data_IF_866514207773
#
_entry.id   IF_866514207773
#
_cell.length_a   1.000
_cell.length_b   1.000
_cell.length_c   1.000
_cell.angle_alpha   90.00
_cell.angle_beta   90.00
_cell.angle_gamma   90.00
#
_symmetry.space_group_name_H-M   'P 1'
#
loop_
_entity.id
_entity.type
_entity.pdbx_description
1 polymer ?
#
# COMPACT_ATOMS: atom_id res chain seq x y z
N UNK A 1 -27.82 -1.15 6.86
CA UNK A 1 -26.46 -1.80 7.31
C UNK A 1 -26.66 -3.45 6.38
N UNK A 2 -25.57 -3.34 5.74
CA UNK A 2 -25.15 -4.59 4.88
C UNK A 2 -25.44 -5.61 5.49
N UNK A 3 -25.90 -6.54 4.96
CA UNK A 3 -26.07 -8.10 5.38
C UNK A 3 -24.77 -8.56 5.36
N UNK A 4 -24.41 -9.60 6.48
CA UNK A 4 -23.09 -9.97 6.54
C UNK A 4 -23.06 -10.79 5.29
N UNK A 5 -21.48 -10.86 4.39
CA UNK A 5 -21.40 -11.93 3.95
C UNK A 5 -21.15 -13.04 3.93
N UNK A 6 -22.27 -14.00 3.25
CA UNK A 6 -22.17 -15.74 4.17
C UNK A 6 -20.91 -16.65 4.24
N UNK A 7 -20.58 -17.38 4.93
CA UNK A 7 -19.60 -18.03 5.43
C UNK A 7 -18.94 -18.56 4.19
N UNK A 8 -17.62 -18.29 4.12
CA UNK A 8 -16.95 -18.99 2.86
C UNK A 8 -16.67 -20.49 3.48
N UNK A 9 -17.34 -21.15 2.42
CA UNK A 9 -17.47 -22.59 3.27
C UNK A 9 -16.64 -23.08 2.30
N UNK A 10 -15.63 -23.13 1.72
CA UNK A 10 -14.35 -23.23 1.08
C UNK A 10 -13.36 -23.59 2.43
N UNK A 11 -12.59 -24.80 2.12
CA UNK A 11 -11.13 -24.40 3.32
C UNK A 11 -10.10 -23.60 2.52
N UNK A 12 -9.82 -22.85 2.71
CA UNK A 12 -8.53 -21.42 2.77
C UNK A 12 -7.76 -22.65 2.28
N UNK A 13 -6.38 -22.36 1.94
CA UNK A 13 -5.04 -23.22 1.76
C UNK A 13 -4.70 -23.18 2.48
N UNK A 14 -3.73 -24.19 2.89
CA UNK A 14 -2.87 -24.22 4.10
C UNK A 14 -2.04 -23.26 3.70
N UNK A 15 -1.95 -22.06 5.12
CA UNK A 15 -0.88 -21.04 4.88
C UNK A 15 0.72 -21.42 4.58
N UNK A 16 0.98 -21.45 3.53
CA UNK A 16 2.44 -21.87 3.04
C UNK A 16 3.42 -20.73 3.05
N UNK A 17 4.76 -20.98 3.76
CA UNK A 17 5.74 -19.78 4.00
C UNK A 17 6.22 -19.18 2.71
N UNK A 18 5.47 -19.49 1.40
CA UNK A 18 5.75 -18.83 0.47
C UNK A 18 4.51 -18.45 -0.13
N UNK A 19 4.48 -16.82 -0.04
CA UNK A 19 3.50 -16.29 -0.62
C UNK A 19 3.92 -16.54 -2.64
N UNK A 20 2.79 -17.48 -2.91
CA UNK A 20 2.84 -17.23 -4.39
C UNK A 20 1.74 -16.24 -4.73
N UNK A 21 2.22 -15.44 -5.44
CA UNK A 21 1.24 -14.03 -6.17
C UNK A 21 1.35 -14.39 -7.31
N UNK A 22 0.30 -14.02 -7.46
CA UNK A 22 -0.83 -14.08 -8.86
C UNK A 22 0.14 -13.60 -9.84
N UNK A 23 0.03 -14.05 -11.54
CA UNK A 23 0.50 -13.26 -12.68
C UNK A 23 0.68 -11.70 -12.45
N UNK A 24 1.40 -11.46 -12.84
CA UNK A 24 1.55 -9.93 -13.30
C UNK A 24 2.16 -9.10 -11.58
N UNK A 25 2.58 -10.06 -10.62
CA UNK A 25 2.23 -9.36 -9.12
C UNK A 25 4.02 -9.75 -8.80
N UNK A 26 4.73 -8.77 -8.27
CA UNK A 26 6.16 -8.90 -7.68
C UNK A 26 6.17 -8.85 -6.63
N UNK A 27 6.88 -9.20 -5.22
CA UNK A 27 7.62 -8.51 -4.24
C UNK A 27 8.67 -8.81 -3.99
N UNK A 28 9.02 -7.43 -2.87
CA UNK A 28 10.53 -7.63 -2.23
C UNK A 28 10.46 -7.02 -1.26
N UNK A 29 11.36 -7.23 -0.44
CA UNK A 29 11.67 -6.55 0.81
C UNK A 29 13.35 -6.32 1.08
N UNK A 30 13.32 -5.50 1.81
CA UNK A 30 14.86 -4.89 2.15
C UNK A 30 15.06 -4.30 3.66
N UNK A 31 16.00 -4.38 3.93
CA UNK A 31 17.03 -3.45 5.32
C UNK A 31 17.17 -2.32 4.76
N UNK A 32 16.42 -1.24 5.31
CA UNK A 32 16.45 0.28 5.24
C UNK A 32 17.10 1.13 6.53
N UNK A 33 17.24 0.24 7.37
CA UNK A 33 17.51 0.80 8.70
C UNK A 33 16.75 1.55 9.77
N UNK A 34 15.07 1.70 9.41
CA UNK A 34 14.24 1.77 9.97
C UNK A 34 14.18 1.38 11.51
N UNK A 35 14.76 -0.36 11.88
CA UNK A 35 14.47 -1.01 12.68
C UNK A 35 16.13 -1.14 13.48
N UNK A 36 16.11 -0.45 14.59
CA UNK A 36 17.54 -0.61 15.47
C UNK A 36 17.85 -2.36 15.41
N UNK A 37 16.58 -3.22 15.10
CA UNK A 37 17.12 -4.75 15.62
C UNK A 37 18.14 -4.64 13.60
N UNK A 38 17.76 -3.47 13.20
CA UNK A 38 18.99 -4.47 11.42
C UNK A 38 17.58 -5.32 10.72
N UNK A 39 16.29 -6.08 11.36
CA UNK A 39 15.13 -6.85 10.75
C UNK A 39 15.13 -6.35 9.66
N UNK A 40 14.57 -6.63 8.18
CA UNK A 40 13.52 -6.48 7.80
C UNK A 40 12.68 -5.06 7.89
N UNK A 41 12.38 -4.39 7.43
CA UNK A 41 11.55 -3.09 7.67
C UNK A 41 11.20 -2.24 6.30
N UNK A 42 11.53 -2.84 5.24
CA UNK A 42 10.61 -2.16 3.82
C UNK A 42 10.34 -3.63 3.37
N UNK A 43 8.77 -3.15 2.76
CA UNK A 43 8.49 -4.46 1.84
C UNK A 43 7.60 -3.35 0.56
N UNK A 44 7.72 -4.22 -0.56
CA UNK A 44 6.87 -3.87 -2.12
C UNK A 44 6.29 -4.90 -2.44
N UNK A 45 4.98 -4.68 -2.64
CA UNK A 45 4.06 -5.56 -3.79
C UNK A 45 4.40 -4.17 -5.09
N UNK A 46 4.73 -4.80 -6.05
CA UNK A 46 4.74 -3.64 -7.40
C UNK A 46 3.54 -4.88 -8.49
N UNK A 47 3.33 -4.59 -9.56
CA UNK A 47 2.61 -4.89 -10.73
C UNK A 47 3.89 -4.70 -11.80
N UNK A 48 4.14 -5.88 -12.10
CA UNK A 48 5.29 -6.08 -13.25
C UNK A 48 5.15 -5.04 -14.71
N UNK A 49 6.45 -4.53 -14.94
CA UNK A 49 6.70 -3.85 -16.20
C UNK A 49 5.96 -4.02 -17.25
N UNK A 50 5.18 -2.84 -17.85
CA UNK A 50 4.89 -3.21 -19.54
C UNK A 50 3.34 -4.00 -19.12
N UNK A 51 2.85 -4.10 -17.55
CA UNK A 51 1.15 -4.54 -17.60
C UNK A 51 0.64 -3.19 -17.49
N UNK A 52 -1.11 -3.12 -17.08
CA UNK A 52 -1.69 -2.18 -16.91
C UNK A 52 -1.76 -2.08 -15.62
N UNK A 53 -2.51 -0.87 -15.00
CA UNK A 53 -2.47 -0.66 -13.55
C UNK A 53 -3.26 -1.69 -13.11
N UNK A 54 -3.24 -2.21 -11.95
CA UNK A 54 -4.42 -2.83 -11.24
C UNK A 54 -5.58 -1.69 -10.21
N UNK A 55 -6.57 -2.47 -10.43
CA UNK A 55 -7.88 -1.92 -9.66
C UNK A 55 -7.78 -2.30 -8.11
N UNK A 56 -8.17 -1.26 -7.35
CA UNK A 56 -7.57 -1.42 -5.71
C UNK A 56 -9.06 -0.90 -5.13
N UNK A 57 -9.70 -1.28 -4.40
CA UNK A 57 -10.10 -1.61 -3.39
C UNK A 57 -9.82 -1.17 -1.80
N UNK A 58 -9.58 -0.50 -0.84
CA UNK A 58 -9.11 -0.40 0.21
C UNK A 58 -9.84 0.29 1.56
N UNK A 59 -9.83 -0.55 2.65
CA UNK A 59 -10.73 0.13 3.48
C UNK A 59 -9.49 0.69 4.39
N UNK A 60 -9.75 1.64 5.03
CA UNK A 60 -9.08 2.28 6.31
C UNK A 60 -9.21 2.21 7.63
N UNK A 61 -8.77 2.51 8.82
CA UNK A 61 -8.96 2.88 9.74
C UNK A 61 -10.30 3.41 10.36
N UNK A 62 -11.33 3.67 11.51
CA UNK A 62 -12.65 4.78 10.92
C UNK A 62 -11.96 5.50 12.57
N UNK A 63 -10.25 5.05 13.10
CA UNK A 63 -10.08 6.09 14.09
C UNK A 63 -9.67 7.48 13.57
N UNK A 64 -9.91 8.14 14.32
CA UNK A 64 -9.93 10.12 14.07
C UNK A 64 -8.51 10.53 14.19
N UNK A 65 -7.59 9.67 14.45
CA UNK A 65 -6.00 9.45 14.57
C UNK A 65 -5.26 8.66 13.14
N UNK A 66 -5.35 9.67 12.31
CA UNK A 66 -5.42 8.58 11.07
C UNK A 66 -3.79 8.29 10.74
N UNK A 67 -2.83 7.66 10.73
CA UNK A 67 -1.29 8.12 10.32
C UNK A 67 -1.12 9.09 8.44
N UNK A 68 -0.15 9.38 8.32
CA UNK A 68 0.07 10.30 7.17
C UNK A 68 0.22 9.08 6.14
N UNK A 69 0.75 7.96 6.05
CA UNK A 69 0.37 6.63 4.90
C UNK A 69 -0.55 6.49 4.05
N UNK A 70 -1.72 6.50 5.17
CA UNK A 70 -3.19 6.44 4.96
C UNK A 70 -3.98 7.36 4.43
N UNK A 71 -3.51 8.67 4.81
CA UNK A 71 -3.89 10.22 4.39
C UNK A 71 -3.44 10.53 2.76
N UNK A 72 -2.20 9.77 2.58
CA UNK A 72 -1.72 9.52 0.83
C UNK A 72 -2.19 8.47 0.00
N UNK A 73 -2.63 7.52 0.77
CA UNK A 73 -3.28 6.55 0.30
C UNK A 73 -4.35 6.78 -0.47
N UNK A 74 -5.40 7.43 0.59
CA UNK A 74 -7.08 8.66 0.35
C UNK A 74 -6.25 9.08 -0.94
N UNK A 75 -5.53 10.14 -0.63
CA UNK A 75 -5.46 11.49 -1.90
C UNK A 75 -5.27 10.66 -3.40
N UNK A 76 -4.00 9.66 -3.06
CA UNK A 76 -3.89 9.07 -4.23
C UNK A 76 -5.01 8.26 -5.02
N UNK A 77 -5.71 7.17 -4.05
CA UNK A 77 -7.00 6.71 -4.87
C UNK A 77 -8.00 7.70 -5.51
N UNK A 78 -8.32 8.55 -4.75
CA UNK A 78 -9.58 9.51 -4.94
C UNK A 78 -8.83 10.52 -6.00
N UNK A 79 -7.43 10.86 -6.43
CA UNK A 79 -6.71 11.07 -7.63
C UNK A 79 -7.09 10.20 -8.58
N UNK A 80 -6.82 9.32 -8.46
CA UNK A 80 -7.17 8.18 -9.97
C UNK A 80 -8.24 7.52 -9.78
N UNK A 81 -9.15 7.60 -9.29
CA UNK A 81 -10.96 6.88 -9.60
C UNK A 81 -11.72 8.14 -10.47
N UNK A 82 -12.78 7.17 -10.92
CA UNK A 82 -13.86 8.14 -11.16
C UNK A 82 -14.78 8.03 -10.27
N UNK A 83 -14.62 7.60 -9.15
CA UNK A 83 -15.68 7.93 -8.44
C UNK A 83 -15.30 8.75 -7.46
N UNK A 84 -13.80 8.86 -7.38
CA UNK A 84 -13.37 10.09 -6.63
C UNK A 84 -13.61 10.21 -4.65
N UNK A 85 -14.03 8.81 -4.11
CA UNK A 85 -14.04 8.53 -2.45
C UNK A 85 -13.14 8.17 -1.64
N UNK A 86 -11.77 8.08 -2.42
CA UNK A 86 -10.49 8.23 -1.57
C UNK A 86 -10.55 6.47 -1.34
N UNK A 87 -11.41 5.56 -1.60
CA UNK A 87 -11.15 4.07 -1.47
C UNK A 87 -11.19 3.21 -2.22
N UNK A 88 -11.32 3.15 -3.75
CA UNK A 88 -11.28 3.07 -5.26
C UNK A 88 -10.06 3.49 -5.63
N UNK A 89 -9.37 2.90 -6.79
CA UNK A 89 -8.57 3.54 -8.22
C UNK A 89 -8.27 2.34 -8.68
N UNK A 90 -6.96 3.18 -9.14
CA UNK A 90 -5.44 2.35 -9.81
C UNK A 90 -4.24 2.80 -9.24
N UNK A 91 -3.71 1.65 -9.39
CA UNK A 91 -2.55 1.79 -8.61
C UNK A 91 -1.30 0.86 -9.32
N UNK A 92 0.17 1.09 -8.96
CA UNK A 92 1.30 0.35 -9.34
C UNK A 92 1.81 -0.79 -8.68
N UNK A 93 1.42 -0.32 -7.01
CA UNK A 93 1.43 -1.31 -5.89
C UNK A 93 1.57 -0.66 -4.75
N UNK A 94 1.71 -1.13 -3.75
CA UNK A 94 2.43 -0.76 -2.58
C UNK A 94 3.70 -0.79 -1.68
N UNK A 95 3.81 0.47 -0.91
CA UNK A 95 5.34 0.17 -0.23
C UNK A 95 4.96 0.18 1.16
N UNK A 96 5.38 -0.70 1.82
CA UNK A 96 5.20 -1.38 3.44
C UNK A 96 6.30 -0.63 3.91
N UNK A 97 6.51 0.15 5.09
CA UNK A 97 7.36 0.38 5.93
C UNK A 97 7.12 -0.23 7.45
N UNK A 98 8.16 -0.65 8.26
CA UNK A 98 8.08 -0.92 9.45
C UNK A 98 8.80 -0.63 10.89
N UNK A 99 8.53 -0.49 11.74
CA UNK A 99 8.91 0.37 12.84
C UNK A 99 9.50 1.68 13.14
N UNK A 100 8.14 2.13 12.29
CA UNK A 100 7.87 4.09 12.53
C UNK A 100 6.51 3.83 12.16
N UNK A 101 5.63 3.97 12.51
CA UNK A 101 4.11 4.22 12.01
C UNK A 101 3.84 4.81 11.34
N UNK A 102 4.16 6.62 11.34
CA UNK A 102 4.18 7.85 10.64
C UNK A 102 2.90 8.31 11.15
N UNK A 103 2.88 8.32 12.88
CA UNK A 103 1.26 8.92 12.92
C UNK A 103 1.40 10.08 13.63
N UNK A 104 0.35 11.35 13.91
CA UNK A 104 0.84 12.50 14.34
C UNK A 104 1.67 13.24 14.16
N UNK A 105 2.66 12.99 13.13
CA UNK A 105 3.78 13.88 12.50
C UNK A 105 2.99 14.98 11.63
N UNK A 106 1.91 15.24 11.04
CA UNK A 106 1.36 16.86 10.71
C UNK A 106 2.18 16.25 9.18
N UNK A 107 2.36 17.96 8.61
CA UNK A 107 2.87 17.90 7.27
C UNK A 107 4.06 17.04 7.00
N UNK A 108 5.20 17.10 7.72
CA UNK A 108 6.26 16.81 7.61
C UNK A 108 6.00 15.08 7.21
N UNK A 109 5.83 14.61 7.70
CA UNK A 109 4.96 13.07 7.93
C UNK A 109 4.31 13.26 6.50
N UNK A 110 3.53 14.20 5.77
CA UNK A 110 2.98 13.77 4.20
C UNK A 110 4.17 13.83 3.76
N UNK A 111 5.20 15.06 3.73
CA UNK A 111 6.09 15.34 2.77
C UNK A 111 6.84 14.15 2.82
N UNK A 112 7.16 13.24 3.73
CA UNK A 112 8.17 11.91 4.44
C UNK A 112 7.24 10.78 3.13
N UNK A 113 5.70 10.73 3.49
CA UNK A 113 5.33 9.97 2.53
C UNK A 113 5.33 10.19 1.02
N UNK A 114 4.96 11.22 0.19
CA UNK A 114 5.42 11.65 -0.93
C UNK A 114 7.08 11.74 -1.51
N UNK A 115 7.71 11.71 -0.38
CA UNK A 115 9.03 11.41 -1.30
C UNK A 115 9.65 9.54 -1.16
N UNK A 116 8.83 9.11 -0.32
CA UNK A 116 8.33 7.60 -0.58
C UNK A 116 7.96 7.09 -1.73
N UNK A 117 6.92 7.76 -2.10
CA UNK A 117 6.17 7.68 -3.23
C UNK A 117 6.89 7.81 -4.34
N UNK A 118 7.49 8.92 -4.57
CA UNK A 118 8.37 9.58 -5.38
C UNK A 118 9.96 8.28 -5.90
N UNK A 119 10.29 7.79 -4.78
CA UNK A 119 11.10 6.96 -4.72
C UNK A 119 10.66 5.40 -5.32
N UNK A 120 9.58 5.20 -4.84
CA UNK A 120 8.76 3.83 -5.94
C UNK A 120 8.28 4.15 -7.19
N UNK A 121 7.83 5.26 -7.23
CA UNK A 121 7.67 5.65 -8.47
C UNK A 121 8.84 5.55 -9.66
N UNK A 122 9.95 6.38 -9.10
CA UNK A 122 11.51 6.28 -10.02
C UNK A 122 11.82 4.47 -10.02
N UNK A 123 12.02 3.82 -9.40
CA UNK A 123 12.20 2.16 -9.22
C UNK A 123 11.00 1.63 -10.23
N UNK A 124 10.16 1.98 -10.70
CA UNK A 124 9.08 0.90 -11.44
C UNK A 124 8.58 1.87 -12.70
N UNK A 125 8.95 3.78 -12.93
CA UNK A 125 9.08 4.07 -13.93
C UNK A 125 7.59 4.30 -14.19
N UNK A 126 7.02 4.61 -13.32
CA UNK A 126 5.04 5.35 -12.59
C UNK A 126 5.27 6.73 -12.43
N UNK A 127 4.44 7.04 -12.52
CA UNK A 127 3.55 8.44 -11.37
C UNK A 127 3.43 7.95 -10.36
N UNK A 128 4.18 9.07 -9.38
CA UNK A 128 3.79 8.63 -8.04
C UNK A 128 2.41 8.68 -6.97
N UNK A 129 1.59 9.10 -7.70
CA UNK A 129 0.28 8.89 -7.35
C UNK A 129 0.21 7.57 -7.68
N UNK A 130 0.22 6.44 -8.12
CA UNK A 130 0.06 5.67 -8.36
C UNK A 130 0.29 4.11 -7.55
N UNK A 131 1.11 4.88 -6.43
CA UNK A 131 1.48 4.17 -5.09
C UNK A 131 0.73 4.04 -3.85
N UNK A 132 0.34 3.19 -3.01
CA UNK A 132 -0.38 3.15 -1.85
C UNK A 132 0.53 2.80 -1.20
N UNK A 133 0.81 3.70 -0.11
CA UNK A 133 1.84 3.62 1.17
C UNK A 133 1.02 2.58 2.90
N UNK A 134 1.85 2.19 3.61
CA UNK A 134 1.50 1.71 4.56
C UNK A 134 2.58 1.97 5.98
N UNK A 135 2.62 2.01 6.86
CA UNK A 135 3.99 2.15 8.03
C UNK A 135 3.17 1.44 9.52
#
# INVERSE_FOLDING_TARGET
MREPLAPFEGRLPESTASATLPRGFRAGAATMGIKASGRTDVAIVAIEGGLPDASVAAVFTSNALVAAPLILSQQHLRALSPVGDGRHGWSRGVVCTAGCANAATGAEGLADQERIAQGFARGLATDPKRTLAMS
#
